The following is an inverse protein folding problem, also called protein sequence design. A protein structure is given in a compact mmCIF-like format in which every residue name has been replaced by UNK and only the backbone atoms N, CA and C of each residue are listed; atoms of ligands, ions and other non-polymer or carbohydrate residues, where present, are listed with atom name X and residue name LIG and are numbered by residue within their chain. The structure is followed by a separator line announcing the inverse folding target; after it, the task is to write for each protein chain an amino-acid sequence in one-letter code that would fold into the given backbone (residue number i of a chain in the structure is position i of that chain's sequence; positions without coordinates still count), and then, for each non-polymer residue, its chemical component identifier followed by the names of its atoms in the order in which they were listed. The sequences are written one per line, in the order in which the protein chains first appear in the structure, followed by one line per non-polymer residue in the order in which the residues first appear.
data_IF_840983353516
#
_entry.id   IF_840983353516
#
_cell.length_a   1.000
_cell.length_b   1.000
_cell.length_c   1.000
_cell.angle_alpha   90.00
_cell.angle_beta   90.00
_cell.angle_gamma   90.00
#
_symmetry.space_group_name_H-M   'P 1'
#
loop_
_entity.id
_entity.type
_entity.pdbx_description
1 polymer ?
#
# COMPACT_ATOMS: atom_id res chain seq x y z
N UNK A 1 -8.05 -0.47 27.60
CA UNK A 1 -7.59 1.12 26.64
C UNK A 1 -7.04 1.65 28.23
N UNK A 2 -6.42 2.63 28.07
CA UNK A 2 -6.29 3.88 29.22
C UNK A 2 -7.91 5.17 28.78
N UNK A 3 -7.95 5.28 30.59
CA UNK A 3 -9.35 6.15 30.89
C UNK A 3 -8.72 7.69 30.21
N UNK A 4 -7.52 8.02 29.68
CA UNK A 4 -6.92 9.33 29.12
C UNK A 4 -7.01 8.93 28.00
N UNK A 5 -7.07 7.97 26.75
CA UNK A 5 -7.51 7.49 25.46
C UNK A 5 -8.80 8.31 25.28
N UNK A 6 -9.69 7.46 26.00
CA UNK A 6 -10.89 7.46 25.97
C UNK A 6 -11.48 9.00 26.19
N UNK A 7 -10.97 9.76 26.82
CA UNK A 7 -10.93 11.14 27.28
C UNK A 7 -10.59 12.29 25.69
N UNK A 8 -9.72 11.97 24.99
CA UNK A 8 -8.85 12.37 23.97
C UNK A 8 -10.14 11.69 22.53
N UNK A 9 -10.43 10.96 22.44
CA UNK A 9 -11.27 10.61 21.38
C UNK A 9 -12.87 11.20 21.62
N UNK A 10 -13.05 11.33 23.33
CA UNK A 10 -14.33 11.87 23.31
C UNK A 10 -14.53 13.18 23.49
N UNK A 11 -13.62 13.98 23.28
CA UNK A 11 -13.17 15.19 23.71
C UNK A 11 -13.41 15.92 21.71
N UNK A 12 -12.90 15.01 20.95
CA UNK A 12 -12.37 15.10 19.19
C UNK A 12 -14.34 15.12 18.87
N UNK A 13 -15.36 14.15 19.80
CA UNK A 13 -16.38 13.96 19.19
C UNK A 13 -17.11 14.83 19.47
N UNK A 14 -17.27 15.30 20.97
CA UNK A 14 -17.37 16.39 21.65
C UNK A 14 -17.98 17.75 21.11
N UNK A 15 -16.23 17.92 20.70
CA UNK A 15 -15.87 19.20 19.54
C UNK A 15 -16.78 19.30 18.35
N UNK A 16 -17.08 18.29 17.92
CA UNK A 16 -17.88 18.21 16.40
C UNK A 16 -19.07 18.50 16.61
N UNK A 17 -19.47 17.73 17.75
CA UNK A 17 -21.01 17.84 18.24
C UNK A 17 -21.33 19.52 18.69
N UNK A 18 -20.61 20.44 19.19
CA UNK A 18 -20.40 21.85 19.35
C UNK A 18 -20.67 22.71 17.83
N UNK A 19 -20.12 21.73 17.08
CA UNK A 19 -19.75 22.55 15.56
C UNK A 19 -21.26 22.71 15.29
N UNK A 20 -22.01 23.88 15.42
CA UNK A 20 -23.78 23.73 14.81
C UNK A 20 -23.49 23.96 13.30
N UNK A 21 -22.37 24.04 12.53
CA UNK A 21 -22.65 24.04 11.34
C UNK A 21 -22.11 22.63 10.79
N UNK A 22 -21.65 21.43 11.47
CA UNK A 22 -21.39 20.31 11.07
C UNK A 22 -22.69 19.53 11.59
N UNK A 23 -23.37 18.93 9.79
CA UNK A 23 -24.87 18.09 9.98
C UNK A 23 -24.65 17.17 9.12
N UNK A 24 -25.29 15.73 9.67
CA UNK A 24 -24.61 14.70 8.70
C UNK A 24 -25.15 13.31 9.21
N UNK A 25 -25.28 12.10 8.76
CA UNK A 25 -25.44 10.71 8.49
C UNK A 25 -24.43 9.97 8.78
N UNK A 26 -24.81 9.14 10.30
CA UNK A 26 -23.95 8.02 10.00
C UNK A 26 -24.37 6.74 9.74
N UNK A 27 -23.64 6.21 8.45
CA UNK A 27 -24.35 4.84 7.88
C UNK A 27 -23.30 3.46 8.09
N UNK A 28 -23.42 2.65 9.00
CA UNK A 28 -22.54 1.87 9.64
C UNK A 28 -22.86 0.44 9.44
N UNK A 29 -22.37 -0.52 8.82
CA UNK A 29 -22.77 -1.60 8.62
C UNK A 29 -21.69 -2.83 9.06
N UNK A 30 -22.35 -3.72 9.87
CA UNK A 30 -21.30 -5.06 10.56
C UNK A 30 -20.92 -4.19 11.65
N UNK A 31 -19.74 -4.49 12.26
CA UNK A 31 -18.96 -4.15 13.25
C UNK A 31 -18.63 -2.60 13.59
N UNK A 32 -19.31 -1.81 12.28
CA UNK A 32 -19.31 -0.38 12.53
C UNK A 32 -19.70 0.74 13.76
N UNK A 33 -20.28 0.15 14.60
CA UNK A 33 -21.38 0.90 15.46
C UNK A 33 -21.07 1.86 16.04
N UNK A 34 -19.93 2.07 16.55
CA UNK A 34 -19.35 2.69 17.63
C UNK A 34 -19.04 3.90 17.06
N UNK A 35 -18.95 4.47 15.83
CA UNK A 35 -19.11 5.70 15.86
C UNK A 35 -20.01 6.51 16.22
N UNK A 36 -21.01 6.46 15.63
CA UNK A 36 -22.38 7.10 15.90
C UNK A 36 -22.92 7.18 17.69
N UNK A 37 -22.20 5.84 18.29
CA UNK A 37 -22.42 5.82 19.62
C UNK A 37 -21.28 6.75 20.13
N UNK A 38 -19.96 6.93 20.06
CA UNK A 38 -19.48 7.73 20.64
C UNK A 38 -19.91 9.83 20.48
N UNK A 39 -20.47 9.68 19.56
CA UNK A 39 -21.39 10.87 19.03
C UNK A 39 -22.59 11.12 20.26
N UNK A 40 -23.43 9.77 20.22
CA UNK A 40 -24.09 10.21 21.69
C UNK A 40 -23.85 10.11 22.67
N UNK A 41 -23.08 9.32 23.40
CA UNK A 41 -22.31 9.22 24.65
C UNK A 41 -21.99 10.53 25.18
N UNK A 42 -21.37 11.41 24.23
CA UNK A 42 -20.50 12.59 24.79
C UNK A 42 -21.53 13.76 24.75
N UNK A 43 -22.60 13.52 24.36
CA UNK A 43 -23.44 14.75 24.36
C UNK A 43 -23.74 15.39 22.89
N UNK A 44 -24.72 16.69 22.89
CA UNK A 44 -24.91 17.57 21.73
C UNK A 44 -25.02 16.72 20.12
N UNK A 45 -25.06 15.43 20.40
CA UNK A 45 -25.59 15.09 19.37
C UNK A 45 -26.87 15.08 18.10
N UNK A 46 -27.92 16.37 19.17
CA UNK A 46 -28.81 16.46 18.08
C UNK A 46 -28.73 17.69 17.26
N UNK A 47 -27.40 18.37 17.37
CA UNK A 47 -26.71 19.22 16.43
C UNK A 47 -26.35 18.80 15.52
N UNK A 48 -25.83 17.71 15.41
CA UNK A 48 -25.04 17.61 14.42
C UNK A 48 -25.32 15.94 13.51
N UNK A 49 -25.98 14.89 14.34
CA UNK A 49 -26.64 13.97 13.60
C UNK A 49 -27.82 14.13 13.11
N UNK A 50 -28.22 14.13 11.97
CA UNK A 50 -29.47 14.17 10.98
C UNK A 50 -30.20 12.54 11.36
N UNK A 51 -29.40 11.85 10.81
CA UNK A 51 -29.63 10.21 11.26
C UNK A 51 -28.81 9.32 11.16
N UNK A 52 -29.07 8.31 11.75
CA UNK A 52 -28.03 6.82 12.07
C UNK A 52 -28.55 5.57 11.17
N UNK A 53 -27.89 5.33 10.76
CA UNK A 53 -28.63 3.92 9.58
C UNK A 53 -27.72 2.86 10.40
N UNK A 54 -28.33 1.57 9.97
CA UNK A 54 -27.61 0.30 10.55
C UNK A 54 -28.18 -1.22 9.77
N UNK A 55 -27.54 -1.37 9.01
CA UNK A 55 -28.56 -2.68 8.06
C UNK A 55 -27.44 -4.17 8.17
N UNK A 56 -27.81 -5.06 9.14
CA UNK A 56 -27.14 -5.98 9.10
C UNK A 56 -27.65 -7.28 8.49
N UNK A 57 -28.63 -7.25 7.84
CA UNK A 57 -29.44 -8.24 7.15
C UNK A 57 -29.06 -7.87 5.66
N UNK A 58 -28.37 -8.69 4.93
CA UNK A 58 -27.98 -8.88 3.69
C UNK A 58 -29.55 -8.01 2.73
N UNK A 59 -30.73 -8.54 3.06
CA UNK A 59 -31.70 -8.49 2.04
C UNK A 59 -32.20 -7.10 2.57
N UNK A 60 -32.03 -6.88 3.94
CA UNK A 60 -32.27 -5.08 3.97
C UNK A 60 -30.97 -4.42 3.48
N UNK A 61 -29.96 -4.51 3.81
CA UNK A 61 -29.24 -4.04 3.10
C UNK A 61 -29.07 -3.72 1.35
N UNK A 62 -29.15 -4.74 0.87
CA UNK A 62 -29.13 -4.76 -1.17
C UNK A 62 -30.69 -4.06 -0.96
N UNK A 63 -31.76 -3.89 -0.10
CA UNK A 63 -33.11 -3.30 -0.57
C UNK A 63 -32.97 -2.20 -0.29
N UNK A 64 -31.77 -1.20 0.47
CA UNK A 64 -31.07 0.37 0.15
C UNK A 64 -30.09 0.30 -0.69
N UNK A 65 -29.12 -0.16 -0.53
CA UNK A 65 -27.97 -0.09 -1.23
C UNK A 65 -27.66 -1.01 -2.67
N UNK A 66 -28.72 -1.72 -3.01
CA UNK A 66 -28.49 -2.80 -3.75
C UNK A 66 -27.43 -3.58 -4.10
N UNK A 67 -27.75 -4.65 -4.45
CA UNK A 67 -26.63 -5.81 -4.18
C UNK A 67 -25.47 -5.94 -5.07
N UNK A 68 -24.49 -6.56 -4.34
CA UNK A 68 -23.05 -6.13 -4.99
C UNK A 68 -22.50 -7.93 -4.32
N UNK A 69 -21.19 -7.66 -4.95
CA UNK A 69 -20.21 -9.33 -5.09
C UNK A 69 -19.79 -9.40 -4.05
N UNK A 70 -19.14 -8.30 -3.12
CA UNK A 70 -18.72 -8.27 -1.57
C UNK A 70 -19.39 -7.23 -0.88
N UNK A 71 -19.60 -7.50 0.42
CA UNK A 71 -20.10 -6.61 1.17
C UNK A 71 -19.27 -5.51 1.69
N UNK A 72 -18.41 -6.38 2.66
CA UNK A 72 -17.01 -5.40 3.20
C UNK A 72 -15.96 -5.41 1.59
N UNK A 73 -16.70 -3.90 0.66
CA UNK A 73 -16.14 -3.46 -0.23
C UNK A 73 -15.59 -1.91 -0.44
N UNK A 74 -14.64 -1.85 -1.18
CA UNK A 74 -15.02 0.17 -1.23
C UNK A 74 -16.17 0.32 -2.25
N UNK A 75 -16.66 -0.70 -3.26
CA UNK A 75 -17.71 -0.45 -3.69
C UNK A 75 -19.04 -0.25 -2.98
N UNK A 76 -19.62 -1.15 -1.69
CA UNK A 76 -20.11 -1.19 -1.26
C UNK A 76 -20.02 0.43 -0.71
N UNK A 77 -18.87 0.57 0.25
CA UNK A 77 -19.03 2.03 0.78
C UNK A 77 -18.92 2.74 0.04
N UNK A 78 -19.03 3.20 -0.98
CA UNK A 78 -19.27 4.02 -2.09
C UNK A 78 -20.50 4.39 -2.62
N UNK A 79 -21.65 3.45 -2.43
CA UNK A 79 -22.94 2.87 -2.38
C UNK A 79 -23.64 3.61 -1.62
N UNK A 80 -23.18 3.19 -0.08
CA UNK A 80 -23.41 3.78 0.94
C UNK A 80 -23.34 5.64 0.77
N UNK A 81 -21.76 5.82 0.70
CA UNK A 81 -21.65 7.47 0.78
C UNK A 81 -23.34 8.14 -0.03
N UNK A 82 -22.91 7.34 -1.38
CA UNK A 82 -23.93 8.43 -2.61
C UNK A 82 -25.43 8.19 -1.38
N UNK A 83 -25.93 7.02 -1.47
CA UNK A 83 -26.73 6.73 -1.34
C UNK A 83 -27.38 7.76 -0.38
N UNK A 84 -26.51 7.81 0.99
CA UNK A 84 -27.07 8.45 2.38
C UNK A 84 -26.82 10.12 2.40
N UNK A 85 -25.91 10.41 1.58
CA UNK A 85 -25.54 11.87 0.81
C UNK A 85 -26.58 12.21 0.14
N UNK A 86 -27.09 12.12 -0.85
CA UNK A 86 -28.03 12.35 -1.84
C UNK A 86 -29.50 12.64 -1.04
N UNK A 87 -29.75 11.26 -0.50
CA UNK A 87 -30.97 11.70 0.81
C UNK A 87 -31.20 12.66 1.79
N UNK A 88 -29.71 13.07 1.92
CA UNK A 88 -29.22 13.95 3.17
C UNK A 88 -29.55 15.42 2.83
N UNK A 89 -29.10 15.43 1.44
CA UNK A 89 -29.72 16.53 0.48
C UNK A 89 -30.80 16.95 0.27
N UNK A 90 -31.06 16.35 0.02
CA UNK A 90 -32.94 16.05 -0.67
C UNK A 90 -33.71 16.47 0.21
N UNK A 91 -33.73 15.77 1.55
CA UNK A 91 -34.53 16.44 2.68
C UNK A 91 -34.43 17.39 3.79
N UNK A 92 -32.78 18.00 3.63
CA UNK A 92 -32.81 18.99 4.28
C UNK A 92 -32.14 20.35 3.35
N UNK A 93 -31.48 20.21 2.52
CA UNK A 93 -30.87 21.52 1.63
C UNK A 93 -31.58 22.71 1.85
N UNK A 94 -32.96 22.45 1.74
CA UNK A 94 -33.98 23.95 1.66
C UNK A 94 -34.00 24.34 2.82
N UNK A 95 -33.68 23.58 4.00
CA UNK A 95 -33.77 24.18 5.32
C UNK A 95 -32.95 24.74 5.91
N UNK A 96 -31.54 23.67 5.86
CA UNK A 96 -30.40 24.11 6.54
C UNK A 96 -29.28 24.07 5.60
N UNK A 97 -29.74 24.01 4.05
CA UNK A 97 -28.15 23.98 3.51
C UNK A 97 -27.34 25.53 3.09
N UNK A 98 -28.11 26.79 3.34
CA UNK A 98 -27.16 27.89 3.92
C UNK A 98 -26.61 27.99 4.75
N UNK A 99 -27.35 27.08 5.87
CA UNK A 99 -26.25 27.45 7.07
C UNK A 99 -25.38 26.63 7.65
N UNK A 100 -25.74 25.23 6.97
CA UNK A 100 -24.79 24.16 7.49
C UNK A 100 -24.23 23.49 6.37
N UNK A 101 -23.29 22.63 6.19
CA UNK A 101 -22.08 21.95 5.47
C UNK A 101 -22.58 20.26 6.10
N UNK A 102 -23.38 19.67 5.30
CA UNK A 102 -23.57 18.31 4.90
C UNK A 102 -22.21 17.29 4.94
N UNK A 103 -22.41 16.43 6.20
CA UNK A 103 -21.30 15.16 5.73
C UNK A 103 -22.39 13.74 5.96
N UNK A 104 -21.81 13.00 5.52
CA UNK A 104 -21.67 11.34 5.38
C UNK A 104 -20.40 11.03 5.97
N UNK A 105 -20.95 10.12 7.18
CA UNK A 105 -19.99 8.75 7.51
C UNK A 105 -20.59 7.51 7.14
N UNK A 106 -19.55 6.74 6.30
CA UNK A 106 -20.23 5.32 6.00
C UNK A 106 -19.09 4.39 6.34
N UNK A 107 -19.56 2.99 6.49
CA UNK A 107 -18.51 1.88 7.37
C UNK A 107 -18.82 0.77 6.83
N UNK A 108 -17.79 -0.29 6.41
CA UNK A 108 -18.54 -1.49 5.82
C UNK A 108 -17.51 -2.05 6.44
N UNK A 109 -18.00 -3.53 7.62
CA UNK A 109 -16.99 -3.56 8.57
C UNK A 109 -16.89 -5.39 8.62
N UNK A 110 -15.75 -6.26 8.28
CA UNK A 110 -15.97 -7.57 9.14
C UNK A 110 -15.23 -7.67 10.33
N UNK A 111 -15.81 -8.00 11.09
CA UNK A 111 -15.36 -7.82 12.56
C UNK A 111 -15.22 -9.17 12.74
N UNK A 112 -14.25 -9.68 13.76
CA UNK A 112 -14.04 -11.61 14.28
C UNK A 112 -15.03 -12.08 14.21
N UNK A 113 -15.74 -13.53 14.13
CA UNK A 113 -16.91 -13.91 14.03
C UNK A 113 -16.63 -15.36 14.75
N UNK A 114 -17.24 -15.76 15.75
CA UNK A 114 -17.04 -16.74 16.82
C UNK A 114 -17.06 -18.22 15.83
N UNK A 115 -17.48 -18.14 14.72
CA UNK A 115 -17.17 -19.21 13.89
C UNK A 115 -16.15 -19.18 12.62
N UNK A 116 -15.34 -18.37 12.52
CA UNK A 116 -14.52 -17.83 11.10
C UNK A 116 -13.50 -17.27 11.47
N UNK A 117 -12.44 -17.55 11.54
CA UNK A 117 -11.06 -16.84 11.60
C UNK A 117 -10.39 -16.41 10.56
N UNK A 118 -11.47 -15.68 9.59
CA UNK A 118 -11.47 -14.88 8.58
C UNK A 118 -10.17 -12.87 9.12
N UNK A 119 -9.43 -12.44 8.15
CA UNK A 119 -8.95 -11.49 8.71
C UNK A 119 -9.84 -10.07 9.07
N UNK A 120 -9.73 -9.74 9.85
CA UNK A 120 -10.81 -8.84 10.34
C UNK A 120 -10.64 -7.26 9.94
N UNK A 121 -11.44 -6.78 8.95
CA UNK A 121 -11.24 -5.74 7.95
C UNK A 121 -12.14 -4.69 7.80
N UNK A 122 -12.18 -3.71 7.29
CA UNK A 122 -13.00 -2.78 7.02
C UNK A 122 -12.56 -1.76 6.48
N UNK A 123 -13.76 -1.03 5.28
CA UNK A 123 -13.54 0.18 4.48
C UNK A 123 -14.73 1.72 5.50
N UNK A 124 -13.59 2.36 5.32
CA UNK A 124 -14.46 3.70 6.34
C UNK A 124 -14.12 4.73 5.14
N UNK A 125 -15.36 5.80 5.26
CA UNK A 125 -15.37 6.83 4.59
C UNK A 125 -16.21 7.87 5.07
N UNK A 126 -15.64 9.10 4.61
CA UNK A 126 -16.48 10.48 5.16
C UNK A 126 -16.51 10.88 3.57
N UNK A 127 -17.71 11.68 3.11
CA UNK A 127 -18.63 12.30 2.32
C UNK A 127 -18.80 13.73 2.67
N UNK A 128 -18.44 14.99 2.12
CA UNK A 128 -18.56 16.01 3.57
C UNK A 128 -18.26 17.57 2.68
N UNK A 129 -18.81 18.71 3.26
CA UNK A 129 -18.98 20.25 2.39
C UNK A 129 -17.81 20.80 3.22
N UNK A 130 -17.07 21.47 2.47
CA UNK A 130 -16.23 22.21 3.41
C UNK A 130 -16.76 23.50 3.67
N UNK A 131 -17.91 23.70 2.34
CA UNK A 131 -18.47 25.24 2.32
C UNK A 131 -20.38 24.80 1.99
N UNK A 132 -20.99 25.90 2.63
CA UNK A 132 -22.77 25.52 2.09
C UNK A 132 -23.02 25.41 1.07
N UNK A 133 -23.77 24.54 0.66
CA UNK A 133 -23.97 24.25 -0.68
C UNK A 133 -22.97 23.73 -2.49
N UNK A 134 -21.54 23.54 -1.60
CA UNK A 134 -20.79 22.89 -2.56
C UNK A 134 -20.51 21.86 -2.67
N UNK A 135 -20.23 21.72 -3.76
CA UNK A 135 -19.73 19.73 -3.83
C UNK A 135 -18.98 18.90 -2.99
N UNK A 136 -18.97 18.17 -2.68
CA UNK A 136 -18.23 17.60 -1.87
C UNK A 136 -17.51 16.68 -1.68
N UNK A 137 -16.07 16.67 -0.96
CA UNK A 137 -15.05 16.22 -1.01
C UNK A 137 -15.50 14.75 -0.16
N UNK A 138 -14.61 13.74 -0.63
CA UNK A 138 -14.61 12.62 0.06
C UNK A 138 -12.83 12.22 0.44
N UNK A 139 -13.20 11.11 1.75
CA UNK A 139 -11.94 10.74 2.24
C UNK A 139 -12.58 9.66 2.38
N UNK A 140 -11.70 8.21 1.79
CA UNK A 140 -11.73 6.76 1.96
C UNK A 140 -10.40 5.74 2.40
N UNK A 141 -10.73 5.31 3.35
CA UNK A 141 -9.65 4.49 3.96
C UNK A 141 -10.16 2.64 4.28
N UNK A 142 -8.81 2.06 3.91
CA UNK A 142 -9.11 1.00 4.49
C UNK A 142 -8.26 0.50 5.64
N UNK A 143 -9.08 0.21 6.72
CA UNK A 143 -7.89 -0.77 8.13
C UNK A 143 -8.26 -1.96 8.21
N UNK A 144 -7.15 -3.10 8.76
CA UNK A 144 -7.05 -4.00 9.70
C UNK A 144 -6.93 -3.89 10.52
N UNK A 145 -8.19 -4.65 11.47
CA UNK A 145 -8.16 -4.80 12.81
C UNK A 145 -7.45 -5.69 13.33
N UNK A 146 -6.64 -5.62 13.97
CA UNK A 146 -5.40 -6.71 14.63
C UNK A 146 -5.94 -7.22 16.37
N UNK A 147 -6.41 -6.63 16.89
CA UNK A 147 -7.21 -6.63 18.22
C UNK A 147 -7.73 -8.20 17.99
N UNK A 148 -7.82 -9.32 18.98
CA UNK A 148 -8.24 -10.60 19.03
C UNK A 148 -9.69 -10.81 19.73
N UNK A 149 -10.15 -9.64 20.28
CA UNK A 149 -11.55 -9.81 20.57
C UNK A 149 -12.62 -8.98 19.99
N UNK A 150 -13.69 -9.37 19.15
CA UNK A 150 -15.06 -8.20 18.51
C UNK A 150 -15.30 -6.96 18.93
N UNK A 151 -15.10 -7.25 20.74
CA UNK A 151 -15.24 -5.66 20.99
C UNK A 151 -14.70 -4.84 20.88
N UNK A 152 -13.23 -5.31 21.20
CA UNK A 152 -11.92 -4.17 21.02
C UNK A 152 -11.72 -4.21 19.69
N UNK A 153 -11.42 -4.45 18.79
CA UNK A 153 -11.64 -4.34 17.32
C UNK A 153 -12.59 -3.54 17.11
N UNK A 154 -14.26 -3.15 17.63
CA UNK A 154 -15.79 -2.20 17.66
C UNK A 154 -15.05 -1.03 17.96
N UNK A 155 -14.56 -1.01 19.48
CA UNK A 155 -13.71 0.30 20.31
C UNK A 155 -12.98 0.71 19.35
N UNK A 156 -11.68 0.15 18.43
CA UNK A 156 -10.57 0.62 18.19
C UNK A 156 -11.33 1.57 16.95
N UNK A 157 -12.06 1.16 15.84
CA UNK A 157 -13.12 1.09 14.96
C UNK A 157 -13.62 2.77 15.17
N UNK A 158 -14.38 2.43 16.26
CA UNK A 158 -15.01 4.06 17.02
C UNK A 158 -13.86 4.65 16.99
N UNK A 159 -12.71 4.67 17.48
CA UNK A 159 -11.60 6.03 17.55
C UNK A 159 -11.42 6.23 16.42
N UNK A 160 -11.04 5.65 15.74
CA UNK A 160 -10.47 5.66 14.23
C UNK A 160 -11.40 6.60 13.22
N UNK A 161 -12.49 6.11 13.53
CA UNK A 161 -13.73 6.70 12.43
C UNK A 161 -14.17 8.20 13.15
N UNK A 162 -14.15 8.43 14.45
CA UNK A 162 -14.08 9.88 15.14
C UNK A 162 -12.60 10.61 14.96
N UNK A 163 -11.53 9.89 14.57
CA UNK A 163 -10.51 10.40 14.03
C UNK A 163 -10.16 11.23 12.52
N UNK A 164 -10.68 10.66 11.92
CA UNK A 164 -11.21 10.63 10.56
C UNK A 164 -11.81 11.85 10.24
N UNK A 165 -13.01 12.06 10.78
CA UNK A 165 -14.25 12.86 11.31
C UNK A 165 -13.57 14.04 11.19
N UNK A 166 -12.98 13.98 12.68
CA UNK A 166 -12.11 15.17 12.97
C UNK A 166 -11.01 15.57 12.09
N UNK A 167 -10.18 14.64 11.66
CA UNK A 167 -9.18 15.25 10.32
C UNK A 167 -10.05 15.88 9.42
N UNK A 168 -10.56 14.99 8.83
CA UNK A 168 -11.53 15.87 7.28
C UNK A 168 -12.18 17.40 8.26
N UNK A 169 -12.73 17.51 9.21
CA UNK A 169 -13.19 18.70 9.11
C UNK A 169 -12.21 20.06 9.69
N UNK A 170 -11.36 19.74 10.48
CA UNK A 170 -10.16 20.60 11.39
C UNK A 170 -8.82 20.72 10.71
N UNK A 171 -8.23 19.46 9.66
CA UNK A 171 -6.66 19.95 9.52
C UNK A 171 -7.07 19.81 8.19
N UNK A 172 -6.33 20.97 7.47
CA UNK A 172 -6.24 21.56 6.20
C UNK A 172 -5.18 20.70 5.51
N UNK A 173 -3.97 20.07 6.04
CA UNK A 173 -3.06 18.98 5.86
C UNK A 173 -3.40 17.93 5.49
N UNK A 174 -3.10 17.14 4.70
CA UNK A 174 -3.99 15.80 4.71
C UNK A 174 -2.97 14.85 4.98
N UNK A 175 -1.20 15.17 5.06
CA UNK A 175 -0.26 14.53 6.13
C UNK A 175 -0.83 14.99 7.69
N UNK A 176 -1.13 15.86 8.03
CA UNK A 176 -1.05 15.96 9.76
C UNK A 176 -2.66 14.85 9.75
N UNK A 177 -3.86 15.50 8.75
CA UNK A 177 -5.39 13.99 9.12
C UNK A 177 -4.84 12.67 9.16
N UNK A 178 -3.75 12.06 8.59
CA UNK A 178 -3.23 11.06 8.51
C UNK A 178 -2.51 10.34 9.16
N UNK A 179 -1.17 11.23 10.01
CA UNK A 179 -0.54 11.17 11.38
C UNK A 179 -1.95 11.25 12.38
N UNK A 180 -3.01 11.96 12.40
CA UNK A 180 -3.66 11.59 13.74
C UNK A 180 -4.79 10.54 13.56
N UNK A 181 -4.89 9.75 12.45
CA UNK A 181 -5.71 8.61 12.15
C UNK A 181 -5.48 7.65 13.79
N UNK A 182 -4.46 7.24 14.02
CA UNK A 182 -4.25 6.69 15.06
C UNK A 182 -4.36 6.66 16.75
N UNK A 183 -4.23 8.54 16.84
CA UNK A 183 -4.15 9.15 17.73
C UNK A 183 -5.06 8.56 18.99
N UNK A 184 -4.71 8.32 20.21
CA UNK A 184 -5.85 7.71 21.33
C UNK A 184 -6.12 5.55 21.02
N UNK A 185 -4.97 5.49 20.11
CA UNK A 185 -4.54 4.11 20.06
C UNK A 185 -3.25 3.55 20.32
N UNK A 186 -3.69 2.48 21.48
CA UNK A 186 -2.04 1.54 21.51
C UNK A 186 -2.05 1.66 19.97
N UNK A 187 -0.20 1.17 20.09
CA UNK A 187 0.44 0.62 18.77
C UNK A 187 -0.22 -0.79 18.42
N UNK A 188 -0.16 -1.24 16.95
CA UNK A 188 -0.95 -2.52 17.04
C UNK A 188 -2.30 -2.95 16.62
N UNK A 189 -3.28 -2.03 17.23
CA UNK A 189 -4.44 -2.15 17.40
C UNK A 189 -5.30 -2.11 16.27
N UNK A 190 -5.09 -1.24 15.37
CA UNK A 190 -5.81 -0.87 13.85
C UNK A 190 -4.09 -0.53 13.08
N UNK A 191 -4.32 -0.70 11.22
CA UNK A 191 -3.42 -0.85 10.78
C UNK A 191 -4.14 0.12 10.05
N UNK A 192 -3.76 1.41 9.51
CA UNK A 192 -4.57 2.26 8.23
C UNK A 192 -3.57 1.62 6.75
N UNK A 193 -4.32 0.96 6.00
CA UNK A 193 -3.43 0.39 4.67
C UNK A 193 -3.86 0.77 3.22
N UNK A 194 -4.77 1.79 3.28
CA UNK A 194 -4.87 2.33 2.16
C UNK A 194 -5.61 4.00 2.25
N UNK A 195 -5.45 4.90 1.74
CA UNK A 195 -6.14 6.01 1.82
C UNK A 195 -6.21 6.75 0.51
N UNK A 196 -7.24 7.67 0.42
CA UNK A 196 -7.54 8.25 -1.41
C UNK A 196 -8.69 9.51 -0.75
N UNK A 197 -8.35 10.47 -0.70
CA UNK A 197 -8.49 11.84 -0.94
C UNK A 197 -9.31 12.31 -2.53
N UNK A 198 -10.74 12.61 -2.39
CA UNK A 198 -10.90 13.39 -3.80
C UNK A 198 -11.85 14.61 -3.66
N UNK A 199 -12.15 14.99 -4.43
CA UNK A 199 -13.02 16.33 -4.39
C UNK A 199 -12.24 17.83 -4.17
N UNK A 200 -13.18 18.73 -4.39
CA UNK A 200 -12.30 19.90 -4.11
C UNK A 200 -11.55 20.32 -2.95
N UNK A 201 -11.95 19.92 -2.20
CA UNK A 201 -11.03 19.96 -1.21
C UNK A 201 -9.57 20.13 -1.00
N UNK A 202 -9.64 18.65 -1.62
CA UNK A 202 -8.31 17.69 -1.95
C UNK A 202 -7.70 18.33 -3.97
N UNK A 203 -7.62 19.29 -4.38
CA UNK A 203 -7.58 19.66 -5.63
C UNK A 203 -6.21 19.73 -5.49
N UNK A 204 -4.87 19.19 -6.07
CA UNK A 204 -4.01 19.18 -6.13
C UNK A 204 -3.12 18.01 -5.20
N UNK A 205 -4.13 17.13 -4.50
CA UNK A 205 -3.33 15.70 -3.83
C UNK A 205 -2.92 14.92 -4.24
N UNK A 206 -1.87 14.58 -4.67
CA UNK A 206 -1.20 13.29 -4.95
C UNK A 206 -1.35 12.16 -3.82
N UNK A 207 -2.39 11.14 -4.61
CA UNK A 207 -2.76 10.44 -3.60
C UNK A 207 -1.59 8.77 -3.53
N UNK A 208 -0.75 8.80 -4.13
CA UNK A 208 0.80 8.04 -3.82
C UNK A 208 1.57 8.74 -2.99
N UNK A 209 1.34 9.96 -2.92
CA UNK A 209 2.53 10.79 -1.93
C UNK A 209 1.40 10.48 -0.48
N UNK A 210 0.20 10.21 -0.52
CA UNK A 210 -0.96 10.32 0.90
C UNK A 210 -0.77 9.06 0.78
N UNK A 211 -0.51 8.05 0.17
CA UNK A 211 -0.69 6.55 0.49
C UNK A 211 1.52 6.21 1.37
N UNK A 212 1.97 7.32 0.41
CA UNK A 212 3.48 6.71 0.94
C UNK A 212 3.37 7.23 2.53
N UNK A 213 2.48 8.49 2.83
CA UNK A 213 2.65 9.01 4.35
C UNK A 213 2.36 7.94 4.99
N UNK A 214 1.58 7.00 4.99
CA UNK A 214 0.83 5.35 5.91
C UNK A 214 1.88 4.88 6.28
N UNK A 215 3.11 4.81 5.34
CA UNK A 215 4.46 3.97 5.18
C UNK A 215 5.29 4.79 6.00
N UNK A 216 5.41 6.02 5.99
CA UNK A 216 6.37 6.58 6.38
C UNK A 216 6.45 7.14 8.11
N UNK A 217 5.01 7.02 8.15
CA UNK A 217 4.55 7.70 9.41
C UNK A 217 4.17 6.49 10.46
N UNK A 218 4.33 5.36 9.95
CA UNK A 218 4.01 3.87 10.74
C UNK A 218 2.77 3.10 10.63
N UNK A 219 1.87 3.83 9.83
CA UNK A 219 0.13 3.72 9.98
C UNK A 219 0.35 2.11 9.22
N UNK A 220 1.11 1.78 8.48
CA UNK A 220 1.07 0.66 8.11
C UNK A 220 2.48 0.04 7.07
N UNK A 221 2.96 -1.08 7.04
CA UNK A 221 4.06 -1.81 6.81
C UNK A 221 4.17 -2.11 4.85
N UNK A 222 3.08 -1.56 4.01
CA UNK A 222 3.32 -1.44 2.97
C UNK A 222 1.63 -0.73 2.18
N UNK A 223 2.21 -0.11 1.67
CA UNK A 223 1.26 0.54 0.34
C UNK A 223 1.57 -0.02 -0.96
N UNK A 224 0.71 -0.16 -2.46
CA UNK A 224 0.22 -0.44 -3.26
C UNK A 224 -0.49 0.54 -4.43
N UNK A 225 0.15 1.03 -5.62
CA UNK A 225 -0.64 1.49 -6.60
C UNK A 225 -0.12 0.80 -7.80
N UNK A 226 -1.09 0.62 -8.90
CA UNK A 226 -1.31 0.14 -10.08
C UNK A 226 -0.47 0.81 -11.10
N UNK A 227 -0.23 0.39 -11.99
CA UNK A 227 0.22 1.57 -13.39
C UNK A 227 -0.52 3.00 -13.85
N UNK A 228 -1.88 2.92 -13.44
CA UNK A 228 -2.81 3.91 -13.68
C UNK A 228 -2.57 5.02 -12.51
N UNK A 229 -1.74 4.92 -11.45
CA UNK A 229 -1.62 5.50 -10.34
C UNK A 229 -2.61 5.63 -9.61
N UNK A 230 -3.54 4.80 -9.56
CA UNK A 230 -4.35 4.08 -8.57
C UNK A 230 -4.31 3.88 -7.12
N UNK A 231 -4.39 4.30 -6.12
CA UNK A 231 -4.23 3.12 -5.38
C UNK A 231 -5.45 2.68 -4.28
N UNK A 232 -4.53 1.01 -4.68
CA UNK A 232 -5.62 0.03 -4.10
C UNK A 232 -5.20 -1.00 -2.83
N UNK A 233 -6.31 -1.82 -2.70
CA UNK A 233 -5.65 -2.54 -1.48
C UNK A 233 -5.47 -3.60 -1.91
N UNK A 234 -4.22 -4.18 -1.39
CA UNK A 234 -3.65 -5.46 -1.33
C UNK A 234 -4.17 -7.02 -2.12
N UNK A 235 -4.94 -6.93 -0.84
CA UNK A 235 -5.99 -8.25 -1.20
C UNK A 235 -7.17 -8.17 -2.66
N UNK A 236 -7.05 -6.93 -2.88
CA UNK A 236 -8.27 -6.66 -4.26
C UNK A 236 -7.48 -7.09 -5.61
N UNK A 237 -5.82 -7.06 -5.42
CA UNK A 237 -5.39 -7.19 -6.66
C UNK A 237 -4.71 -9.09 -6.71
N UNK A 238 -4.42 -8.97 -5.25
CA UNK A 238 -3.81 -10.54 -5.20
C UNK A 238 -4.70 -11.83 -5.42
N UNK A 239 -6.07 -11.33 -5.55
CA UNK A 239 -7.05 -12.49 -4.91
C UNK A 239 -7.17 -13.38 -6.31
N UNK A 240 -6.58 -14.73 -5.75
CA UNK A 240 -6.27 -16.12 -6.57
C UNK A 240 -4.97 -15.70 -7.68
N UNK A 241 -3.94 -14.64 -7.45
CA UNK A 241 -2.89 -14.77 -8.44
C UNK A 241 -1.45 -15.08 -8.11
N UNK A 242 -0.93 -15.74 -8.64
CA UNK A 242 0.51 -15.84 -8.47
C UNK A 242 1.25 -14.06 -8.70
N UNK A 243 2.47 -13.92 -8.04
CA UNK A 243 2.98 -13.03 -7.24
C UNK A 243 4.34 -12.85 -8.04
N UNK A 244 4.97 -12.12 -8.56
CA UNK A 244 6.35 -11.79 -9.38
C UNK A 244 6.53 -10.86 -8.77
N UNK A 245 7.98 -10.52 -7.96
CA UNK A 245 8.32 -9.31 -7.15
C UNK A 245 9.45 -8.96 -7.53
N UNK A 246 10.05 -7.94 -8.08
CA UNK A 246 11.81 -7.78 -7.93
C UNK A 246 11.58 -6.15 -7.18
N UNK A 247 12.29 -6.36 -6.17
CA UNK A 247 12.99 -5.04 -5.39
C UNK A 247 13.84 -4.61 -6.07
N UNK A 248 13.58 -2.93 -5.92
CA UNK A 248 15.07 -2.30 -6.54
C UNK A 248 14.93 -0.60 -6.24
N UNK A 249 15.94 0.07 -6.57
CA UNK A 249 15.73 1.88 -6.62
C UNK A 249 14.70 2.47 -7.18
N UNK A 250 14.97 1.69 -8.62
CA UNK A 250 14.36 1.92 -9.77
C UNK A 250 14.70 3.24 -10.15
N UNK A 251 15.66 4.24 -10.12
CA UNK A 251 16.49 5.27 -10.07
C UNK A 251 17.41 5.57 -11.38
N UNK A 252 17.46 5.18 -12.93
CA UNK A 252 16.35 4.42 -13.31
C UNK A 252 16.24 3.33 -13.31
N UNK A 253 15.35 2.93 -13.90
CA UNK A 253 14.94 1.44 -14.59
C UNK A 253 15.73 1.18 -15.65
N UNK A 254 16.28 0.19 -15.62
CA UNK A 254 17.44 0.00 -16.69
C UNK A 254 17.23 -1.90 -17.33
N UNK A 255 17.33 -1.54 -18.40
CA UNK A 255 17.23 -2.80 -19.48
C UNK A 255 17.18 -4.61 -18.63
N UNK A 256 18.15 -4.60 -17.99
CA UNK A 256 18.53 -5.31 -17.05
C UNK A 256 17.26 -6.05 -15.79
N UNK A 257 16.72 -4.94 -15.64
CA UNK A 257 15.56 -5.03 -14.43
C UNK A 257 14.40 -5.53 -15.22
N UNK A 258 14.56 -5.47 -16.46
CA UNK A 258 13.27 -5.68 -17.45
C UNK A 258 13.26 -7.28 -17.89
N UNK A 259 15.00 -7.79 -18.05
CA UNK A 259 15.30 -8.83 -18.70
C UNK A 259 15.02 -9.67 -17.61
N UNK A 260 15.51 -9.74 -16.34
CA UNK A 260 15.40 -9.94 -15.41
C UNK A 260 13.72 -10.70 -15.10
N UNK A 261 12.99 -9.65 -14.77
CA UNK A 261 11.31 -9.72 -14.84
C UNK A 261 10.95 -10.55 -15.90
N UNK A 262 11.10 -10.22 -17.53
CA UNK A 262 11.21 -11.44 -18.31
C UNK A 262 11.62 -12.93 -18.36
N UNK A 263 12.40 -12.89 -18.08
CA UNK A 263 13.43 -14.20 -17.85
C UNK A 263 12.53 -14.97 -16.56
N UNK A 264 12.25 -14.66 -15.26
CA UNK A 264 11.28 -15.18 -14.25
C UNK A 264 10.06 -15.14 -14.75
N UNK A 265 9.59 -14.73 -15.22
CA UNK A 265 7.98 -14.45 -15.76
C UNK A 265 7.48 -15.69 -16.65
N UNK A 266 8.90 -16.17 -17.56
CA UNK A 266 9.21 -17.00 -18.55
C UNK A 266 9.04 -18.17 -17.61
N UNK A 267 10.02 -18.35 -16.57
CA UNK A 267 9.95 -19.72 -15.73
C UNK A 267 8.28 -19.78 -15.63
N UNK A 268 7.98 -18.76 -14.47
CA UNK A 268 6.72 -19.02 -13.76
C UNK A 268 5.81 -19.54 -14.96
N UNK A 269 5.95 -18.56 -15.80
CA UNK A 269 4.47 -18.90 -16.79
C UNK A 269 4.13 -20.87 -16.77
N UNK A 270 5.45 -21.04 -17.57
CA UNK A 270 5.99 -22.68 -18.37
C UNK A 270 5.90 -23.85 -17.08
N UNK A 271 6.75 -22.89 -15.97
CA UNK A 271 6.56 -24.45 -15.14
C UNK A 271 5.28 -24.40 -13.80
N UNK A 272 4.65 -23.67 -13.95
CA UNK A 272 3.72 -23.58 -12.94
C UNK A 272 1.73 -23.71 -14.20
N UNK A 273 1.89 -23.36 -15.42
CA UNK A 273 0.67 -23.50 -16.78
C UNK A 273 -0.16 -22.40 -16.01
N UNK A 274 0.43 -21.15 -15.40
CA UNK A 274 -0.50 -19.80 -15.17
C UNK A 274 -0.83 -19.46 -16.76
N UNK A 275 -1.49 -18.75 -16.70
CA UNK A 275 -2.29 -17.91 -17.49
C UNK A 275 -1.36 -16.36 -17.32
N UNK A 276 -1.52 -15.59 -18.26
CA UNK A 276 -1.36 -14.16 -18.07
C UNK A 276 -1.97 -13.18 -16.87
N UNK A 277 -3.16 -13.34 -17.29
CA UNK A 277 -3.94 -13.25 -16.10
C UNK A 277 -4.49 -13.32 -14.79
N UNK A 278 -3.20 -14.67 -14.81
CA UNK A 278 -3.07 -15.22 -13.14
C UNK A 278 -1.82 -14.52 -12.48
N UNK A 279 -1.06 -13.72 -13.20
CA UNK A 279 0.10 -13.58 -13.01
C UNK A 279 -0.13 -12.11 -12.46
N UNK A 280 0.39 -11.59 -11.34
CA UNK A 280 1.06 -10.07 -10.92
C UNK A 280 2.34 -9.89 -10.70
N UNK A 281 2.93 -9.01 -11.51
CA UNK A 281 4.06 -8.63 -11.34
C UNK A 281 3.93 -7.13 -10.90
N UNK A 282 5.13 -7.14 -9.64
CA UNK A 282 5.10 -5.73 -8.83
C UNK A 282 6.64 -5.15 -8.58
N UNK A 283 7.00 -3.75 -8.31
CA UNK A 283 8.43 -3.59 -8.33
C UNK A 283 8.33 -2.61 -6.99
N UNK A 284 8.98 -3.63 -6.10
CA UNK A 284 8.93 -2.79 -4.56
C UNK A 284 9.75 -1.97 -4.60
N UNK A 285 10.07 -1.46 -4.20
CA UNK A 285 10.79 0.29 -3.38
C UNK A 285 10.65 0.06 -1.78
N UNK A 286 11.91 -0.40 -1.64
CA UNK A 286 11.91 -0.47 0.42
C UNK A 286 11.92 1.27 0.73
N UNK A 287 11.62 1.62 1.89
CA UNK A 287 11.64 2.80 2.32
C UNK A 287 12.74 3.59 2.64
N UNK A 288 14.19 2.71 2.42
CA UNK A 288 15.50 2.71 2.80
C UNK A 288 16.12 2.86 1.38
N UNK A 289 15.89 2.30 0.18
CA UNK A 289 15.97 2.72 -1.14
C UNK A 289 15.27 4.67 -1.54
N UNK A 290 14.18 4.65 -0.95
CA UNK A 290 13.98 6.37 -0.98
C UNK A 290 14.33 7.19 0.27
N UNK A 291 15.07 6.69 0.88
CA UNK A 291 15.78 7.44 2.18
C UNK A 291 17.45 7.49 1.92
N UNK A 292 18.10 7.30 0.60
CA UNK A 292 19.41 7.09 0.49
C UNK A 292 20.09 8.36 0.20
N UNK A 293 19.37 9.58 0.28
CA UNK A 293 20.36 10.95 0.86
C UNK A 293 20.09 11.43 2.20
N UNK A 294 19.34 10.72 2.95
CA UNK A 294 19.62 10.60 4.48
C UNK A 294 17.67 11.54 4.47
N UNK A 295 16.73 11.84 3.23
CA UNK A 295 15.50 12.31 3.76
C UNK A 295 14.96 12.10 2.61
N UNK A 296 13.36 11.93 2.80
CA UNK A 296 12.71 11.58 1.74
C UNK A 296 12.19 12.52 0.84
N UNK A 297 12.83 12.27 -0.18
CA UNK A 297 12.54 12.98 -1.46
C UNK A 297 11.09 13.11 -2.52
N UNK A 298 9.57 13.82 -2.06
CA UNK A 298 8.70 13.53 -2.29
C UNK A 298 8.99 14.00 -4.17
N UNK A 299 9.74 14.58 -5.10
CA UNK A 299 9.67 14.55 -6.30
C UNK A 299 10.51 13.41 -6.52
N UNK A 300 11.52 12.47 -6.40
CA UNK A 300 12.40 11.78 -6.79
C UNK A 300 11.46 10.80 -6.81
N UNK A 301 10.76 10.36 -5.92
CA UNK A 301 9.87 9.38 -5.57
C UNK A 301 8.91 9.33 -6.32
N UNK A 302 8.00 10.68 -6.70
CA UNK A 302 6.88 10.63 -7.80
C UNK A 302 7.36 10.47 -9.41
N UNK A 303 8.75 10.61 -9.16
CA UNK A 303 9.02 10.24 -10.94
C UNK A 303 9.91 9.07 -10.74
N UNK A 304 9.76 8.09 -10.27
CA UNK A 304 10.15 6.58 -9.87
C UNK A 304 8.89 6.26 -10.19
N UNK A 305 7.51 6.89 -9.52
CA UNK A 305 6.47 6.28 -9.62
C UNK A 305 6.07 6.27 -10.75
N UNK A 306 6.37 7.50 -11.98
CA UNK A 306 6.19 8.00 -12.83
C UNK A 306 6.76 7.18 -14.37
N UNK A 307 7.91 6.77 -13.90
CA UNK A 307 8.74 5.56 -15.38
C UNK A 307 7.89 4.35 -14.81
N UNK A 308 7.71 4.07 -13.50
CA UNK A 308 7.00 2.38 -13.33
C UNK A 308 5.79 2.57 -14.33
N UNK A 309 4.76 3.68 -13.52
CA UNK A 309 3.44 3.67 -14.88
C UNK A 309 3.07 3.84 -15.80
N UNK A 310 4.22 4.17 -16.44
CA UNK A 310 5.00 4.65 -17.98
C UNK A 310 5.08 3.05 -18.48
N UNK A 311 6.03 2.26 -17.77
CA UNK A 311 5.93 1.07 -18.14
C UNK A 311 4.80 -0.49 -17.78
N UNK A 312 3.95 0.34 -17.20
CA UNK A 312 2.60 -0.44 -17.04
C UNK A 312 3.25 -1.47 -15.99
N UNK A 313 4.04 -1.26 -15.20
CA UNK A 313 4.15 -1.54 -13.73
C UNK A 313 3.07 -1.25 -12.48
N UNK A 314 2.85 -2.42 -11.87
CA UNK A 314 2.22 -2.23 -10.56
C UNK A 314 3.50 -1.94 -9.15
N UNK A 315 3.21 -0.95 -8.17
CA UNK A 315 4.56 -0.55 -7.29
C UNK A 315 3.32 -0.93 -5.90
N UNK A 316 4.58 -1.26 -5.31
CA UNK A 316 4.75 -1.54 -3.93
C UNK A 316 5.57 -0.86 -2.95
N UNK A 317 5.21 -0.27 -2.29
CA UNK A 317 6.42 0.79 -1.05
C UNK A 317 5.72 0.03 -0.10
N UNK A 318 7.24 -0.01 0.47
CA UNK A 318 7.53 -0.82 1.75
C UNK A 318 8.40 -0.49 2.84
N UNK A 319 8.23 -1.30 4.17
CA UNK A 319 9.21 -1.03 5.05
C UNK A 319 9.70 -2.56 5.22
N UNK A 320 9.95 -3.14 4.41
CA UNK A 320 10.74 -4.76 4.50
C UNK A 320 12.07 -4.34 3.99
N UNK A 321 13.08 -4.59 5.00
CA UNK A 321 14.25 -4.42 5.20
C UNK A 321 14.88 -5.82 4.42
N UNK A 322 14.48 -6.70 5.27
CA UNK A 322 14.37 -8.22 5.11
C UNK A 322 13.50 -8.69 4.22
N UNK A 323 13.56 -9.87 3.37
CA UNK A 323 13.01 -10.67 2.55
C UNK A 323 12.25 -11.44 2.98
N UNK A 324 12.39 -11.95 4.17
CA UNK A 324 11.82 -12.87 5.00
C UNK A 324 9.88 -11.95 5.53
N UNK A 325 10.06 -10.66 5.78
CA UNK A 325 9.07 -9.95 6.20
C UNK A 325 8.05 -9.47 4.72
N UNK A 326 9.05 -9.24 3.96
CA UNK A 326 8.09 -9.10 2.36
C UNK A 326 7.29 -10.55 2.05
N UNK A 327 8.04 -11.87 2.09
CA UNK A 327 7.21 -13.10 2.06
C UNK A 327 6.15 -13.25 2.68
N UNK A 328 6.73 -13.01 3.92
CA UNK A 328 5.15 -12.90 4.78
C UNK A 328 4.06 -12.44 4.69
N UNK A 329 4.58 -10.75 3.89
CA UNK A 329 3.36 -9.85 4.27
C UNK A 329 2.72 -10.48 2.91
N UNK A 330 3.12 -10.67 1.48
CA UNK A 330 3.08 -11.56 0.11
C UNK A 330 2.24 -12.34 0.62
N UNK A 331 1.86 -13.59 1.43
CA UNK A 331 1.76 -15.35 1.44
C UNK A 331 0.50 -14.69 2.46
N UNK A 332 0.13 -13.71 3.15
CA UNK A 332 -1.07 -13.36 3.31
C UNK A 332 -2.39 -13.41 2.44
N UNK A 333 -2.21 -12.99 1.12
CA UNK A 333 -2.71 -12.38 0.39
C UNK A 333 -2.92 -13.16 -0.74
N UNK A 334 -2.18 -14.18 -0.61
CA UNK A 334 -2.44 -15.13 -1.56
C UNK A 334 -2.04 -16.65 -1.45
N UNK A 335 -2.30 -17.91 -1.75
CA UNK A 335 -1.82 -19.24 -1.90
C UNK A 335 -1.28 -19.59 -3.07
N UNK A 336 -1.06 -18.98 -3.97
CA UNK A 336 -0.49 -19.21 -5.31
C UNK A 336 1.06 -18.83 -5.09
N UNK A 337 1.45 -19.46 -6.24
CA UNK A 337 3.26 -19.10 -6.27
C UNK A 337 3.60 -17.69 -6.13
N UNK A 338 4.48 -17.39 -5.17
CA UNK A 338 5.69 -16.12 -4.99
C UNK A 338 6.31 -15.94 -5.61
N UNK A 339 7.16 -15.39 -6.10
CA UNK A 339 8.35 -15.39 -7.06
C UNK A 339 9.34 -14.08 -6.75
N UNK A 340 10.40 -14.04 -5.95
CA UNK A 340 11.25 -12.88 -6.16
C UNK A 340 12.20 -12.86 -6.70
N UNK A 341 12.28 -12.06 -7.64
CA UNK A 341 13.49 -11.16 -8.96
C UNK A 341 14.31 -11.01 -8.30
N UNK A 342 15.70 -11.08 -8.47
CA UNK A 342 17.26 -10.79 -8.09
C UNK A 342 18.11 -10.74 -8.93
N UNK A 343 19.11 -10.22 -8.40
CA UNK A 343 20.46 -10.66 -8.82
C UNK A 343 21.14 -10.68 -7.89
N UNK A 344 22.46 -11.59 -8.75
CA UNK A 344 23.39 -12.38 -7.45
C UNK A 344 23.64 -11.66 -6.06
N UNK A 345 24.16 -10.67 -6.33
CA UNK A 345 24.44 -9.58 -5.05
C UNK A 345 23.61 -9.68 -4.07
N UNK A 346 21.95 -9.38 -4.18
CA UNK A 346 21.04 -9.71 -3.50
C UNK A 346 20.98 -10.91 -3.22
N UNK A 347 21.13 -11.89 -3.73
CA UNK A 347 20.95 -13.17 -3.27
C UNK A 347 22.16 -13.60 -2.29
N UNK A 348 23.40 -12.65 -2.41
CA UNK A 348 24.62 -13.08 -1.03
C UNK A 348 24.36 -12.24 0.46
N UNK A 349 23.33 -11.05 -0.29
CA UNK A 349 22.69 -10.35 1.26
C UNK A 349 21.72 -11.34 1.53
N UNK A 350 20.97 -11.63 1.26
CA UNK A 350 20.32 -12.81 2.25
C UNK A 350 20.93 -13.74 2.78
N UNK A 351 22.19 -14.16 2.48
CA UNK A 351 23.11 -14.82 3.04
C UNK A 351 24.00 -14.42 4.12
N UNK A 352 23.66 -13.00 4.20
CA UNK A 352 24.24 -12.48 5.76
C UNK A 352 23.67 -12.07 6.85
N UNK A 353 24.54 -12.97 7.42
CA UNK A 353 23.96 -13.47 9.30
C UNK A 353 23.45 -12.02 9.74
N UNK A 354 24.02 -10.98 9.38
CA UNK A 354 24.31 -9.50 10.22
C UNK A 354 22.53 -9.04 10.02
N UNK A 355 21.90 -9.01 9.02
CA UNK A 355 20.47 -9.00 9.19
C UNK A 355 19.33 -9.51 9.81
N UNK A 356 20.06 -10.94 10.65
CA UNK A 356 19.17 -11.94 11.73
C UNK A 356 19.77 -11.51 12.86
N UNK A 357 19.88 -10.90 13.73
CA UNK A 357 20.57 -11.14 14.90
C UNK A 357 19.66 -10.44 16.04
N UNK A 358 18.53 -10.39 15.41
CA UNK A 358 17.25 -10.36 16.49
C UNK A 358 16.32 -11.10 16.33
N UNK A 359 16.53 -12.59 15.74
CA UNK A 359 15.78 -13.42 15.67
C UNK A 359 16.60 -14.41 16.35
N UNK A 360 15.20 -15.06 17.48
CA UNK A 360 16.24 -16.52 18.31
C UNK A 360 16.92 -17.31 17.57
N UNK A 361 16.06 -17.75 16.49
CA UNK A 361 16.59 -18.89 15.21
C UNK A 361 17.94 -18.52 14.16
N UNK A 362 18.24 -16.89 14.20
CA UNK A 362 18.82 -15.96 13.53
C UNK A 362 18.18 -16.90 11.97
N UNK A 363 19.19 -16.56 10.90
CA UNK A 363 19.09 -16.76 9.46
C UNK A 363 18.25 -18.44 9.56
N UNK A 364 18.26 -19.11 10.25
CA UNK A 364 17.30 -20.59 9.82
C UNK A 364 15.92 -20.72 10.35
N UNK A 365 15.52 -19.52 10.91
CA UNK A 365 14.50 -18.68 11.35
C UNK A 365 13.95 -17.70 10.38
N UNK A 366 15.19 -17.02 10.12
CA UNK A 366 14.41 -16.27 8.61
C UNK A 366 14.70 -17.34 7.02
N UNK A 367 15.04 -17.92 6.90
CA UNK A 367 14.68 -18.39 5.49
C UNK A 367 13.37 -19.73 5.73
N UNK A 368 13.54 -20.49 7.20
CA UNK A 368 12.11 -20.97 6.98
C UNK A 368 11.21 -20.35 7.02
N UNK A 369 11.01 -19.14 7.65
CA UNK A 369 9.62 -18.09 7.20
C UNK A 369 9.88 -17.79 6.25
N UNK A 370 10.61 -17.53 5.58
CA UNK A 370 10.59 -17.09 4.02
C UNK A 370 10.36 -17.87 3.19
N UNK A 371 10.45 -19.32 3.15
CA UNK A 371 10.56 -20.31 2.08
C UNK A 371 9.11 -21.54 2.79
N UNK A 372 8.62 -21.41 3.39
CA UNK A 372 7.03 -21.89 4.33
C UNK A 372 6.13 -21.84 3.16
N UNK A 373 5.83 -21.05 2.36
CA UNK A 373 5.10 -21.14 1.58
C UNK A 373 5.13 -21.72 0.30
N UNK A 374 5.93 -22.09 -0.33
CA UNK A 374 6.75 -22.43 -1.56
C UNK A 374 6.80 -21.81 -2.36
N UNK A 375 7.74 -20.13 -1.76
CA UNK A 375 8.17 -19.44 -2.00
C UNK A 375 9.32 -19.29 -3.02
N UNK A 376 10.10 -19.06 -4.38
CA UNK A 376 10.95 -18.98 -4.83
C UNK A 376 12.19 -17.67 -5.16
N UNK A 377 13.09 -18.21 -4.95
CA UNK A 377 14.02 -16.86 -5.73
C UNK A 377 14.82 -17.04 -7.48
N UNK A 378 14.03 -16.18 -8.14
CA UNK A 378 14.86 -16.19 -9.35
C UNK A 378 15.78 -15.49 -9.60
N UNK A 379 17.04 -15.95 -9.93
CA UNK A 379 18.27 -15.19 -9.58
C UNK A 379 18.91 -14.90 -11.25
N UNK A 380 18.75 -13.52 -11.70
CA UNK A 380 19.60 -13.35 -12.67
C UNK A 380 21.03 -13.49 -12.36
N UNK A 381 22.22 -13.89 -13.67
CA UNK A 381 23.46 -14.13 -13.62
C UNK A 381 24.20 -12.51 -13.00
N UNK A 382 25.30 -12.63 -12.94
CA UNK A 382 26.02 -11.10 -13.15
C UNK A 382 27.52 -11.67 -13.89
N UNK A 383 28.03 -10.57 -14.40
CA UNK A 383 29.21 -10.41 -14.98
C UNK A 383 30.61 -10.01 -13.71
N UNK A 384 31.64 -11.16 -13.08
CA UNK A 384 32.72 -10.79 -12.85
C UNK A 384 33.23 -9.14 -13.28
N UNK A 385 33.54 -8.00 -13.29
CA UNK A 385 33.84 -7.16 -13.89
C UNK A 385 35.56 -7.60 -13.23
N UNK A 386 36.31 -8.31 -12.54
CA UNK A 386 37.52 -8.48 -12.66
C UNK A 386 38.28 -9.56 -13.84
N UNK A 387 37.54 -10.55 -13.64
CA UNK A 387 37.61 -11.78 -14.19
C UNK A 387 36.77 -12.23 -15.55
N UNK A 388 35.77 -11.26 -15.75
CA UNK A 388 34.79 -11.51 -17.16
C UNK A 388 34.40 -12.50 -17.23
N UNK A 389 33.76 -13.38 -15.98
CA UNK A 389 33.30 -14.79 -16.52
C UNK A 389 31.79 -14.12 -15.79
N UNK A 390 31.09 -15.05 -16.32
CA UNK A 390 29.44 -15.15 -15.40
C UNK A 390 29.57 -15.84 -14.51
N UNK A 391 29.04 -15.29 -12.93
CA UNK A 391 28.33 -16.29 -12.35
C UNK A 391 26.87 -16.68 -12.23
N UNK A 392 26.45 -17.52 -11.77
CA UNK A 392 25.36 -18.06 -11.62
C UNK A 392 25.32 -18.14 -10.45
N UNK A 393 23.86 -18.57 -9.95
CA UNK A 393 23.73 -18.68 -8.42
C UNK A 393 24.24 -19.52 -7.80
N UNK A 394 24.27 -21.80 -8.68
CA UNK A 394 24.71 -22.26 -8.37
C UNK A 394 26.51 -22.26 -8.01
N UNK A 395 26.99 -20.93 -8.85
CA UNK A 395 28.21 -20.82 -8.86
C UNK A 395 29.00 -20.27 -7.42
N UNK A 396 27.73 -19.54 -6.60
CA UNK A 396 28.12 -18.72 -5.57
C UNK A 396 28.86 -18.91 -4.42
N UNK A 397 29.77 -18.34 -4.05
CA UNK A 397 30.09 -19.22 -2.32
C UNK A 397 29.47 -18.46 -0.74
N UNK A 398 29.01 -18.89 -0.67
CA UNK A 398 28.18 -18.90 0.88
C UNK A 398 29.42 -18.72 2.01
N UNK A 399 29.49 -18.23 2.91
CA UNK A 399 30.12 -18.81 4.23
C UNK A 399 30.53 -20.09 4.89
N UNK A 400 31.46 -20.53 4.96
CA UNK A 400 31.57 -22.08 5.53
C UNK A 400 29.94 -22.96 6.07
N UNK A 401 30.43 -22.17 6.93
CA UNK A 401 28.98 -22.58 7.77
C UNK A 401 27.33 -22.25 7.40
N UNK A 402 27.18 -21.47 6.16
CA UNK A 402 25.75 -21.66 5.39
C UNK A 402 25.97 -22.51 4.47
N UNK A 403 27.43 -23.19 3.63
CA UNK A 403 26.95 -23.99 2.73
C UNK A 403 26.31 -25.33 2.47
N UNK A 404 25.92 -25.88 3.43
CA UNK A 404 24.87 -27.22 3.50
C UNK A 404 23.44 -26.43 3.69
N UNK A 405 23.23 -25.53 3.84
CA UNK A 405 21.83 -24.61 3.84
C UNK A 405 21.72 -23.98 2.70
N UNK A 406 22.66 -23.22 1.70
CA UNK A 406 22.32 -23.14 0.57
C UNK A 406 22.21 -24.35 -0.49
N UNK A 407 23.50 -24.68 -0.08
CA UNK A 407 23.12 -26.21 -1.26
C UNK A 407 21.89 -26.93 -0.65
N UNK A 408 21.18 -26.86 0.44
CA UNK A 408 19.65 -27.67 0.39
C UNK A 408 18.56 -26.76 -0.56
N UNK A 409 18.51 -25.25 0.08
CA UNK A 409 18.04 -24.87 -1.17
C UNK A 409 17.89 -24.73 -2.53
N UNK A 410 19.01 -25.16 -3.24
CA UNK A 410 19.53 -25.12 -4.64
C UNK A 410 18.82 -26.63 -4.50
N UNK A 411 19.39 -27.74 -3.97
CA UNK A 411 19.01 -29.40 -4.49
C UNK A 411 17.38 -29.13 -4.58
N UNK A 412 16.45 -28.16 -3.66
CA UNK A 412 15.31 -28.47 -3.61
C UNK A 412 14.32 -27.45 -4.67
N UNK A 413 15.35 -26.50 -5.36
CA UNK A 413 14.66 -25.89 -6.12
C UNK A 413 13.75 -24.54 -5.65
N UNK A 414 14.37 -23.80 -4.32
CA UNK A 414 13.62 -22.64 -3.89
C UNK A 414 14.49 -21.34 -4.49
N UNK A 415 16.13 -21.70 -5.38
CA UNK A 415 16.51 -20.98 -5.92
C UNK A 415 17.04 -21.67 -7.67
N UNK A 416 16.19 -20.96 -8.18
CA UNK A 416 16.09 -21.29 -9.86
C UNK A 416 17.08 -19.92 -10.68
N UNK A 417 17.67 -20.35 -11.04
CA UNK A 417 18.72 -19.84 -12.48
C UNK A 417 17.79 -19.09 -13.77
N UNK A 418 18.13 -17.60 -13.95
CA UNK A 418 17.58 -17.26 -15.35
C UNK A 418 18.37 -17.24 -15.85
N UNK A 419 17.99 -18.90 -16.95
CA UNK A 419 19.41 -18.77 -18.23
C UNK A 419 18.89 -17.85 -19.40
N UNK A 420 17.88 -17.72 -19.76
CA UNK A 420 17.22 -17.38 -20.87
C UNK A 420 17.60 -15.65 -20.30
N UNK A 421 18.47 -15.07 -21.04
CA UNK A 421 18.46 -13.85 -21.15
C UNK A 421 19.27 -13.05 -22.28
N UNK A 422 19.55 -11.70 -22.24
CA UNK A 422 20.08 -10.95 -23.13
C UNK A 422 21.65 -10.49 -22.05
N UNK A 423 22.56 -10.64 -22.69
CA UNK A 423 24.34 -10.74 -22.45
C UNK A 423 24.52 -8.83 -22.38
N UNK A 424 23.93 -8.59 -23.61
CA UNK A 424 24.19 -7.17 -23.38
C UNK A 424 23.66 -6.40 -22.26
N UNK A 425 22.80 -7.19 -21.42
CA UNK A 425 22.14 -5.87 -20.42
C UNK A 425 22.79 -6.43 -19.16
N UNK A 426 23.56 -7.26 -19.21
CA UNK A 426 24.11 -7.44 -17.67
C UNK A 426 25.19 -6.61 -17.40
N UNK A 427 25.33 -5.55 -18.37
CA UNK A 427 26.09 -4.71 -17.97
C UNK A 427 25.43 -3.03 -17.33
N UNK A 428 24.08 -3.10 -17.88
CA UNK A 428 23.35 -1.98 -17.38
C UNK A 428 23.47 -1.58 -16.27
N UNK A 429 24.02 -1.38 -15.48
CA UNK A 429 23.79 -0.89 -13.68
C UNK A 429 22.86 0.29 -13.70
N UNK A 430 21.96 0.45 -12.72
CA UNK A 430 21.45 1.79 -12.45
C UNK A 430 22.14 2.91 -11.79
N UNK A 431 23.28 2.59 -10.84
CA UNK A 431 23.90 3.49 -10.58
C UNK A 431 24.62 4.15 -11.50
N UNK A 432 25.44 3.29 -12.27
CA UNK A 432 26.55 4.01 -13.68
C UNK A 432 25.28 4.96 -14.36
N UNK A 433 23.97 4.47 -14.84
CA UNK A 433 23.10 4.85 -15.51
C UNK A 433 22.55 6.51 -15.29
N UNK A 434 22.41 6.69 -13.99
CA UNK A 434 22.11 7.64 -12.82
C UNK A 434 23.20 8.32 -13.57
N UNK A 435 24.25 8.49 -12.87
CA UNK A 435 25.76 8.98 -13.05
C UNK A 435 25.91 9.41 -14.50
N UNK A 436 25.87 8.84 -15.99
CA UNK A 436 25.52 9.34 -16.60
C UNK A 436 24.61 10.17 -17.30
N UNK A 437 23.27 10.37 -16.72
CA UNK A 437 22.64 10.97 -17.15
C UNK A 437 22.56 12.63 -16.11
N UNK A 438 23.07 12.62 -15.51
CA UNK A 438 23.48 13.72 -14.15
C UNK A 438 24.78 14.00 -14.53
N UNK A 439 25.56 13.72 -15.67
CA UNK A 439 26.99 14.38 -16.12
C UNK A 439 26.52 14.72 -17.70
N UNK A 440 25.31 14.47 -18.10
CA UNK A 440 24.70 15.00 -19.31
C UNK A 440 25.47 13.85 -20.28
N UNK A 441 26.15 12.75 -20.09
CA UNK A 441 26.84 11.94 -20.95
C UNK A 441 25.34 10.71 -21.88
N UNK A 442 24.80 11.07 -23.07
CA UNK A 442 24.10 10.85 -23.69
C UNK A 442 24.03 9.09 -23.23
N UNK A 443 25.29 8.42 -23.31
CA UNK A 443 25.67 6.63 -22.99
C UNK A 443 24.17 6.20 -21.72
N UNK A 444 23.93 6.92 -20.91
CA UNK A 444 22.92 6.48 -20.62
C UNK A 444 21.38 5.82 -21.33
N UNK A 445 21.42 6.34 -22.23
CA UNK A 445 19.98 6.33 -23.08
C UNK A 445 19.94 4.84 -23.68
N UNK A 446 21.39 4.25 -23.69
CA UNK A 446 21.64 2.75 -24.50
C UNK A 446 20.82 1.96 -23.48
N UNK A 447 21.22 2.45 -21.87
CA UNK A 447 20.77 1.58 -20.57
C UNK A 447 19.45 1.42 -20.01
N UNK A 448 18.77 2.01 -20.49
CA UNK A 448 17.22 1.91 -20.29
C UNK A 448 16.06 2.08 -21.44
N UNK A 449 15.17 1.79 -21.34
CA UNK A 449 13.66 1.53 -22.26
C UNK A 449 14.13 2.97 -22.81
N UNK A 450 13.34 2.92 -23.98
CA UNK A 450 12.78 4.36 -24.86
C UNK A 450 12.12 5.15 -24.36
N UNK A 451 11.07 4.42 -23.91
CA UNK A 451 10.38 5.39 -22.84
C UNK A 451 10.13 5.64 -21.46
N UNK A 452 11.45 5.37 -21.06
CA UNK A 452 11.98 5.77 -19.67
C UNK A 452 13.29 6.99 -20.24
N UNK A 453 13.59 6.95 -21.24
CA UNK A 453 14.47 8.20 -21.70
C UNK A 453 13.56 9.32 -22.25
N UNK A 454 12.17 8.97 -23.27
CA UNK A 454 11.43 9.66 -23.20
C UNK A 454 10.75 10.93 -22.35
N UNK A 455 10.39 10.06 -21.25
CA UNK A 455 9.34 10.49 -19.82
C UNK A 455 10.94 11.69 -18.90
N UNK A 456 12.11 11.05 -18.72
CA UNK A 456 13.19 11.39 -18.35
C UNK A 456 13.39 12.65 -18.75
N UNK A 457 13.37 13.09 -19.99
CA UNK A 457 14.27 14.34 -21.23
C UNK A 457 12.56 14.85 -21.44
N UNK A 458 11.28 14.70 -20.73
CA UNK A 458 10.38 15.29 -21.11
C UNK A 458 9.97 16.28 -19.57
N UNK A 459 10.38 15.83 -18.53
CA UNK A 459 10.13 15.88 -17.08
C UNK A 459 11.15 16.72 -16.54
N UNK A 460 12.41 16.12 -17.09
CA UNK A 460 13.51 16.55 -16.29
C UNK A 460 14.24 15.87 -15.15
N UNK A 461 13.40 14.66 -14.85
CA UNK A 461 13.62 13.93 -13.56
C UNK A 461 15.37 13.28 -13.41
N UNK A 462 15.52 13.05 -12.03
CA UNK A 462 16.74 12.46 -11.63
C UNK A 462 17.99 13.45 -11.97
N UNK A 463 17.32 14.86 -12.33
CA UNK A 463 18.51 15.83 -12.38
C UNK A 463 19.41 15.97 -13.58
N UNK A 464 18.23 15.22 -14.90
CA UNK A 464 18.49 15.51 -16.21
C UNK A 464 19.47 16.71 -16.85
N UNK A 465 20.72 16.26 -17.23
CA UNK A 465 21.18 17.58 -17.71
C UNK A 465 21.43 17.16 -19.44
N UNK A 466 20.62 18.28 -20.66
CA UNK A 466 20.63 17.79 -21.71
C UNK A 466 22.39 18.07 -22.20
N UNK A 467 22.62 17.36 -23.15
CA UNK A 467 23.95 17.44 -23.51
C UNK A 467 24.67 18.49 -23.68
N UNK A 468 25.48 19.18 -23.74
CA UNK A 468 26.28 20.25 -23.88
C UNK A 468 26.55 20.37 -25.19
N UNK A 469 25.62 21.34 -26.13
CA UNK A 469 25.81 21.29 -27.50
C UNK A 469 27.57 21.89 -28.01
N UNK A 470 28.28 21.24 -28.50
CA UNK A 470 29.17 21.01 -28.89
C UNK A 470 29.59 22.16 -29.90
#
# INVERSE_FOLDING_TARGET
MNAEMDLGTNKKAFQINLDSKKYGTFAEIGAGQEVARRFFLVGGAAGTVAKTMSAYDMTFSDAIYGSTDRYVSRNRLQTMLDHEYDLLVERLDEKFGSERTFFVFADTVAARSFKQHNESHGWLGVRFQSETRKEPSEIIIHVRMLDETNVDQQEALGVVGVNLLYGAFYYHQPEKLIASLQENLADDRIQVDMIKFSGPAYEGVDNRLMSLQLVSQGLTNAVMFTADGETVQPAEVFYKKAILVERGSFRPVTYATNDMLNGARRILLELCNYKEDELVVLMEMTLENLLSEGQLDHADFLARVDILGALGRTVLISKFGEYYRLAAYLARYTNKMIGIVMGVPSLLEIFDEKYYLNLEGGILEALGRMFKSGLKLYVYPIVDEETGKLLTATQVEVAPNLRSLFAYLIDNEYIEEIEEFNPEYLRSYPPEALRKLQSGDGEWEKMVPPEVVAIIKERGFFGYRAPAAA
#
